data_IF_129467495084
#
_entry.id   IF_129467495084
#
_cell.length_a   1.000
_cell.length_b   1.000
_cell.length_c   1.000
_cell.angle_alpha   90.00
_cell.angle_beta   90.00
_cell.angle_gamma   90.00
#
_symmetry.space_group_name_H-M   'P 1'
#
loop_
_entity.id
_entity.type
_entity.pdbx_description
1 polymer ?
#
# COMPACT_ATOMS: atom_id res chain seq x y z
N UNK A 1 15.11 8.34 -14.37
CA UNK A 1 15.80 7.09 -13.57
C UNK A 1 16.32 7.57 -12.47
N UNK A 2 16.77 8.73 -12.36
CA UNK A 2 18.02 9.97 -11.23
C UNK A 2 16.28 9.45 -9.96
N UNK A 3 15.27 9.64 -10.14
CA UNK A 3 14.28 9.86 -8.94
C UNK A 3 13.51 8.60 -8.43
N UNK A 4 13.87 7.22 -9.09
CA UNK A 4 13.59 5.86 -8.96
C UNK A 4 14.55 5.28 -8.38
N UNK A 5 15.92 5.95 -8.51
CA UNK A 5 17.09 5.51 -7.45
C UNK A 5 17.10 5.68 -6.41
N UNK A 6 16.49 7.15 -6.37
CA UNK A 6 16.49 8.01 -5.12
C UNK A 6 15.94 7.38 -4.05
N UNK A 7 14.23 6.68 -5.08
CA UNK A 7 13.45 6.41 -4.42
C UNK A 7 13.72 4.83 -3.57
N UNK A 8 14.54 3.97 -4.44
CA UNK A 8 14.61 2.64 -4.04
C UNK A 8 15.83 2.80 -2.84
N UNK A 9 17.14 3.64 -2.91
CA UNK A 9 17.89 4.15 -2.01
C UNK A 9 16.76 4.40 -0.61
N UNK A 10 16.16 5.43 -0.51
CA UNK A 10 15.26 5.53 0.11
C UNK A 10 14.71 4.38 1.08
N UNK A 11 13.77 4.11 0.54
CA UNK A 11 13.69 2.52 0.70
C UNK A 11 14.34 1.23 0.82
N UNK A 12 15.31 1.09 0.65
CA UNK A 12 16.67 0.38 1.54
C UNK A 12 16.95 1.02 2.56
N UNK A 13 17.21 2.66 2.61
CA UNK A 13 17.64 2.83 3.94
C UNK A 13 16.57 2.47 5.05
N UNK A 14 15.08 2.41 4.52
CA UNK A 14 14.34 2.55 5.87
C UNK A 14 13.78 1.37 5.77
N UNK A 15 14.47 0.01 5.39
CA UNK A 15 14.15 -1.55 5.64
C UNK A 15 12.75 -1.71 4.86
N UNK A 16 12.32 -1.17 3.97
CA UNK A 16 11.28 -1.54 3.53
C UNK A 16 12.16 -2.48 2.19
N UNK A 17 13.11 -2.71 1.50
CA UNK A 17 13.15 -3.41 0.68
C UNK A 17 14.73 -3.80 0.50
N UNK A 18 14.93 -4.96 0.36
CA UNK A 18 16.61 -5.46 -0.21
C UNK A 18 16.93 -5.76 -1.53
N UNK A 19 18.09 -6.19 -1.66
CA UNK A 19 18.11 -7.14 -2.94
C UNK A 19 17.81 -8.39 -2.79
N UNK A 20 17.51 -8.86 -3.58
CA UNK A 20 16.86 -10.16 -3.52
C UNK A 20 16.84 -11.54 -5.22
N UNK A 21 17.50 -12.61 -4.62
CA UNK A 21 17.54 -13.14 -5.63
C UNK A 21 16.37 -14.35 -6.17
N UNK A 22 15.10 -14.09 -5.81
CA UNK A 22 13.92 -14.56 -6.02
C UNK A 22 14.17 -14.94 -7.20
N UNK A 23 13.11 -16.46 -7.19
CA UNK A 23 13.15 -16.80 -8.31
C UNK A 23 11.53 -16.27 -8.92
N UNK A 24 10.87 -15.11 -8.09
CA UNK A 24 9.87 -14.55 -8.26
C UNK A 24 10.13 -13.30 -8.61
N UNK A 25 9.78 -12.62 -10.06
CA UNK A 25 9.88 -10.90 -10.04
C UNK A 25 8.23 -10.35 -10.55
N UNK A 26 7.84 -9.06 -10.03
CA UNK A 26 7.01 -8.79 -10.70
C UNK A 26 7.37 -6.86 -11.31
N UNK A 27 6.98 -6.71 -12.70
CA UNK A 27 7.34 -5.50 -13.08
C UNK A 27 7.23 -4.29 -11.88
N UNK A 28 8.20 -2.98 -12.21
CA UNK A 28 7.54 -1.80 -11.03
C UNK A 28 6.97 -0.68 -12.30
N UNK A 29 6.14 -0.75 -12.23
CA UNK A 29 5.79 0.98 -12.53
C UNK A 29 5.47 2.45 -12.01
N UNK A 30 5.91 3.07 -13.07
CA UNK A 30 5.89 4.33 -12.48
C UNK A 30 5.04 5.49 -12.42
N UNK A 31 4.30 5.87 -11.40
CA UNK A 31 3.66 6.91 -11.59
C UNK A 31 3.34 8.31 -10.83
N UNK A 32 3.35 9.23 -11.80
CA UNK A 32 3.47 10.99 -10.75
C UNK A 32 2.42 11.17 -10.00
N UNK A 33 2.82 11.46 -8.69
CA UNK A 33 1.96 12.60 -7.63
C UNK A 33 1.31 13.36 -8.42
N UNK A 34 -0.04 14.20 -7.57
CA UNK A 34 -0.08 15.26 -8.12
C UNK A 34 0.47 16.13 -7.44
N UNK A 35 1.19 15.82 -6.38
CA UNK A 35 2.72 16.60 -5.56
C UNK A 35 3.93 16.88 -6.61
N UNK A 36 4.05 16.34 -8.18
CA UNK A 36 5.41 16.43 -8.27
C UNK A 36 6.29 15.36 -8.25
N UNK A 37 6.00 14.40 -7.01
CA UNK A 37 6.69 12.80 -6.55
C UNK A 37 6.53 12.14 -7.24
N UNK A 38 7.31 10.89 -7.41
CA UNK A 38 6.80 9.45 -8.58
C UNK A 38 6.35 8.50 -7.26
N UNK A 39 5.62 7.86 -7.66
CA UNK A 39 4.85 6.52 -6.65
C UNK A 39 5.45 5.11 -7.36
N UNK A 40 6.28 4.61 -7.00
CA UNK A 40 6.56 2.89 -7.71
C UNK A 40 5.89 2.26 -7.58
N UNK A 41 4.79 1.83 -8.09
CA UNK A 41 3.80 0.83 -8.07
C UNK A 41 4.30 -0.64 -8.58
N UNK A 42 3.96 -1.84 -8.06
CA UNK A 42 4.25 -3.17 -8.43
C UNK A 42 3.54 -4.01 -8.74
N UNK A 43 3.57 -4.61 -9.98
CA UNK A 43 2.11 -5.15 -10.62
C UNK A 43 2.14 -6.43 -10.06
N UNK A 44 1.71 -6.79 -8.93
CA UNK A 44 1.18 -8.02 -8.08
C UNK A 44 0.04 -9.16 -8.87
N UNK A 45 -0.27 -8.68 -10.00
CA UNK A 45 -1.75 -9.39 -10.37
C UNK A 45 -1.57 -10.49 -11.07
N UNK A 46 -0.32 -11.02 -11.48
CA UNK A 46 0.13 -12.32 -11.53
C UNK A 46 0.77 -13.54 -10.12
N UNK A 47 1.18 -12.62 -9.34
CA UNK A 47 1.11 -13.33 -7.67
C UNK A 47 0.13 -13.24 -7.04
N UNK A 48 -0.85 -12.43 -7.05
CA UNK A 48 -2.81 -12.32 -6.27
C UNK A 48 -3.29 -13.55 -6.92
N UNK A 49 -3.10 -13.97 -8.16
CA UNK A 49 -3.88 -15.02 -8.75
C UNK A 49 -3.62 -16.09 -8.19
N UNK A 50 -2.38 -16.43 -7.58
CA UNK A 50 -1.62 -17.77 -7.24
C UNK A 50 -1.72 -17.95 -5.19
N UNK A 51 -1.86 -16.76 -5.07
CA UNK A 51 -2.04 -16.72 -3.67
C UNK A 51 -3.29 -16.86 -2.75
N UNK A 52 -3.46 -17.60 -2.00
CA UNK A 52 -4.41 -17.44 -1.39
C UNK A 52 -5.02 -16.80 -0.52
N UNK A 53 -6.41 -16.22 -1.01
CA UNK A 53 -6.79 -14.71 -0.45
C UNK A 53 -7.10 -15.34 1.33
N UNK A 54 -6.36 -14.46 2.05
CA UNK A 54 -6.95 -14.38 4.01
C UNK A 54 -7.82 -13.31 3.39
N UNK A 55 -9.70 -14.19 3.70
CA UNK A 55 -10.46 -12.70 3.86
C UNK A 55 -11.14 -12.74 4.94
N UNK A 56 -10.50 -11.23 5.81
CA UNK A 56 -11.35 -10.98 6.88
C UNK A 56 -12.59 -10.02 6.55
N UNK A 57 -13.59 -10.34 7.40
CA UNK A 57 -14.56 -9.04 7.41
C UNK A 57 -14.33 -8.48 7.58
N UNK A 58 -14.90 -7.33 6.34
CA UNK A 58 -14.81 -6.02 6.85
C UNK A 58 -16.15 -5.20 6.81
N UNK A 59 -16.36 -4.79 8.30
CA UNK A 59 -17.86 -4.37 8.12
C UNK A 59 -17.96 -2.95 6.76
N UNK A 60 -19.10 -2.83 6.85
CA UNK A 60 -19.68 -2.33 5.76
C UNK A 60 -20.10 -0.60 6.28
N UNK A 61 -19.88 0.36 5.30
CA UNK A 61 -20.19 1.71 5.80
C UNK A 61 -21.32 2.28 6.65
N UNK A 62 -22.50 1.44 6.34
CA UNK A 62 -23.50 1.62 7.20
C UNK A 62 -23.38 0.85 8.43
N UNK A 63 -23.01 -0.49 8.54
CA UNK A 63 -22.79 -0.88 10.12
C UNK A 63 -22.24 -0.02 10.98
N UNK A 64 -20.89 0.28 10.27
CA UNK A 64 -20.24 1.89 11.13
C UNK A 64 -20.69 3.13 11.51
N UNK A 65 -21.40 3.32 10.49
CA UNK A 65 -22.23 4.29 11.17
C UNK A 65 -23.34 4.48 12.04
N UNK A 66 -23.85 2.82 11.72
CA UNK A 66 -24.99 2.49 12.94
C UNK A 66 -24.28 2.52 14.48
N UNK A 67 -22.91 1.68 14.76
CA UNK A 67 -22.15 1.42 15.64
C UNK A 67 -22.09 3.34 16.27
N UNK A 68 -21.31 3.87 15.74
CA UNK A 68 -21.00 5.22 15.93
C UNK A 68 -22.21 6.39 16.54
N UNK A 69 -23.39 6.02 15.97
CA UNK A 69 -24.70 6.94 16.84
C UNK A 69 -24.97 7.31 18.09
N UNK A 70 -25.20 8.03 18.54
CA UNK A 70 -25.68 8.47 19.71
C UNK A 70 -23.93 9.14 20.46
N UNK A 71 -23.22 9.52 19.77
CA UNK A 71 -22.07 10.32 20.78
C UNK A 71 -22.01 11.84 20.47
N UNK A 72 -21.84 12.77 21.26
CA UNK A 72 -21.65 13.99 21.16
C UNK A 72 -20.49 14.65 20.40
N UNK A 73 -19.39 13.90 20.80
CA UNK A 73 -17.91 13.83 19.93
C UNK A 73 -17.64 12.89 19.41
N UNK A 74 -16.30 13.15 18.21
CA UNK A 74 -15.94 11.70 17.40
C UNK A 74 -14.45 12.17 16.98
N UNK A 75 -13.66 11.24 17.20
CA UNK A 75 -12.51 11.42 17.01
C UNK A 75 -11.87 10.23 16.01
N UNK A 76 -10.96 10.66 15.05
CA UNK A 76 -10.37 9.48 14.29
C UNK A 76 -8.56 10.05 14.57
N UNK A 77 -8.74 8.39 14.60
CA UNK A 77 -6.99 8.02 13.87
C UNK A 77 -6.45 7.72 12.70
N UNK A 78 -5.75 8.23 12.43
CA UNK A 78 -5.42 7.28 10.63
C UNK A 78 -3.77 6.82 11.40
N UNK A 79 -3.34 5.48 10.98
CA UNK A 79 -1.77 4.84 11.34
C UNK A 79 -1.42 5.30 10.10
N UNK A 80 -0.09 5.75 10.12
CA UNK A 80 0.56 5.76 9.19
C UNK A 80 1.88 4.51 8.64
#
# INVERSE_FOLDING_TARGET
RRELQAEIQKMTQTNQIRPSNSPWSSPVIIHKKKDGGIRCLVDYRKLNSVTKKDCFPQPTTEELLHRLGGHRFYTKLDLK
#
